data_IF_779423306871
#
_entry.id   IF_779423306871
#
_cell.length_a   1.000
_cell.length_b   1.000
_cell.length_c   1.000
_cell.angle_alpha   90.00
_cell.angle_beta   90.00
_cell.angle_gamma   90.00
#
_symmetry.space_group_name_H-M   'P 1'
#
loop_
_entity.id
_entity.type
_entity.pdbx_description
1 polymer ?
#
# COMPACT_ATOMS: atom_id res chain seq x y z
N UNK A 1 4.05 -66.66 -5.06
CA UNK A 1 4.22 -66.09 -3.79
C UNK A 1 4.53 -64.30 -4.29
N UNK A 2 3.39 -63.52 -4.01
CA UNK A 2 3.44 -62.18 -3.89
C UNK A 2 2.47 -61.66 -2.64
N UNK A 3 3.60 -60.97 -1.32
CA UNK A 3 3.02 -60.41 -0.39
C UNK A 3 2.50 -58.90 -0.77
N UNK A 4 1.62 -58.55 -0.91
CA UNK A 4 0.67 -57.58 -0.96
C UNK A 4 0.62 -56.55 0.83
N UNK A 5 1.73 -55.59 0.95
CA UNK A 5 2.03 -54.26 1.61
C UNK A 5 0.57 -53.44 1.76
N UNK A 6 -0.35 -54.01 2.60
CA UNK A 6 -0.90 -52.68 2.64
C UNK A 6 -0.51 -51.74 3.71
N UNK A 7 -0.04 -50.53 3.03
CA UNK A 7 0.23 -49.51 4.05
C UNK A 7 -1.77 -48.49 4.32
N UNK A 8 -1.56 -48.81 5.68
CA UNK A 8 -2.67 -47.80 6.20
C UNK A 8 -2.57 -46.42 6.69
N UNK A 9 -2.48 -45.56 5.60
CA UNK A 9 -2.42 -44.12 5.82
C UNK A 9 -3.57 -43.41 6.88
N UNK A 10 -2.79 -43.34 8.09
CA UNK A 10 -3.42 -42.96 9.38
C UNK A 10 -3.73 -41.32 8.44
N UNK A 11 -4.53 -40.86 8.22
CA UNK A 11 -5.30 -39.39 8.14
C UNK A 11 -4.56 -38.66 10.01
N UNK A 12 -3.66 -38.23 10.56
CA UNK A 12 -3.84 -37.26 11.67
C UNK A 12 -3.88 -36.04 11.35
N UNK A 13 -5.41 -35.34 11.15
CA UNK A 13 -5.08 -33.99 11.32
C UNK A 13 -4.70 -33.52 12.51
N UNK A 14 -3.45 -33.04 12.70
CA UNK A 14 -2.52 -32.05 13.13
C UNK A 14 -3.42 -31.06 13.10
N UNK A 15 -4.04 -29.85 13.87
CA UNK A 15 -4.18 -28.11 13.99
C UNK A 15 -2.69 -28.02 13.62
N UNK A 16 -3.25 -27.06 12.29
CA UNK A 16 -1.84 -26.15 11.89
C UNK A 16 -2.06 -25.40 12.49
N UNK A 17 -1.57 -25.37 13.50
CA UNK A 17 -0.65 -24.06 14.14
C UNK A 17 0.57 -23.22 13.65
N UNK A 18 -0.30 -22.26 12.61
CA UNK A 18 0.93 -21.36 11.92
C UNK A 18 2.08 -21.67 11.27
N UNK A 19 2.03 -22.56 9.99
CA UNK A 19 3.68 -22.10 9.28
C UNK A 19 3.15 -21.16 8.16
N UNK A 20 4.03 -20.33 8.49
CA UNK A 20 4.50 -19.04 7.76
C UNK A 20 4.10 -19.76 6.27
N UNK A 21 3.42 -19.10 5.16
CA UNK A 21 2.86 -19.17 3.88
C UNK A 21 4.39 -18.85 3.26
N UNK A 22 5.00 -20.10 2.28
CA UNK A 22 5.87 -19.87 1.73
C UNK A 22 5.54 -19.18 -0.07
N UNK A 23 4.35 -18.30 0.21
CA UNK A 23 4.53 -17.56 -1.51
C UNK A 23 5.61 -16.55 -1.02
N UNK A 24 6.23 -15.64 -2.47
CA UNK A 24 6.74 -15.07 -2.33
C UNK A 24 7.00 -13.78 -1.75
N UNK A 25 7.58 -12.97 -1.60
CA UNK A 25 7.23 -11.35 -0.75
C UNK A 25 6.51 -10.74 -1.26
N UNK A 26 5.72 -9.86 -0.43
CA UNK A 26 4.64 -8.50 -0.99
C UNK A 26 6.00 -7.70 -1.18
N UNK A 27 5.37 -6.70 -1.85
CA UNK A 27 6.22 -5.15 -2.49
C UNK A 27 7.01 -4.59 -0.90
N UNK A 28 5.75 -5.13 0.02
CA UNK A 28 5.96 -4.28 1.01
C UNK A 28 7.38 -4.84 2.18
N UNK A 29 6.71 -6.48 2.14
CA UNK A 29 7.75 -7.36 2.75
C UNK A 29 9.58 -7.40 2.58
N UNK A 30 9.45 -7.06 0.92
CA UNK A 30 10.36 -6.85 -0.04
C UNK A 30 11.72 -5.87 0.22
N UNK A 31 10.48 -4.60 0.51
CA UNK A 31 10.96 -3.33 0.57
C UNK A 31 12.25 -3.20 2.13
N UNK A 32 11.24 -3.70 3.55
CA UNK A 32 11.69 -3.58 4.76
C UNK A 32 12.95 -4.69 4.45
N UNK A 33 12.68 -5.58 4.32
CA UNK A 33 13.80 -6.68 4.42
C UNK A 33 15.42 -6.46 3.72
N UNK A 34 15.00 -5.88 2.32
CA UNK A 34 16.05 -5.34 1.85
C UNK A 34 17.13 -4.64 2.40
N UNK A 35 15.82 -3.24 2.99
CA UNK A 35 16.59 -2.26 3.71
C UNK A 35 17.41 -3.06 4.65
N UNK A 36 16.95 -3.97 5.52
CA UNK A 36 17.91 -4.33 6.87
C UNK A 36 18.77 -4.66 6.05
N UNK A 37 18.76 -5.67 5.30
CA UNK A 37 19.83 -6.62 4.93
C UNK A 37 20.96 -5.95 3.62
N UNK A 38 20.58 -4.28 3.58
CA UNK A 38 21.75 -3.48 2.40
C UNK A 38 23.17 -3.50 3.03
N UNK A 39 23.56 -3.56 4.18
CA UNK A 39 24.78 -4.04 4.54
C UNK A 39 25.39 -4.59 4.56
N UNK A 40 24.75 -6.23 4.27
CA UNK A 40 25.38 -7.67 3.19
C UNK A 40 25.37 -7.43 2.02
N UNK A 41 24.65 -6.10 1.66
CA UNK A 41 25.22 -6.39 0.17
C UNK A 41 26.57 -6.18 -0.46
N UNK A 42 27.38 -5.43 0.11
CA UNK A 42 28.56 -4.56 0.00
C UNK A 42 29.92 -5.65 0.24
N UNK A 43 29.06 -7.20 -0.11
CA UNK A 43 30.18 -8.05 -0.05
C UNK A 43 30.28 -8.69 -2.00
N UNK A 44 31.01 -9.37 -2.37
CA UNK A 44 31.82 -9.99 -2.92
C UNK A 44 30.26 -10.51 -3.98
N UNK A 45 30.22 -10.80 -5.33
CA UNK A 45 29.18 -10.59 -6.32
C UNK A 45 28.70 -11.99 -5.89
N UNK A 46 27.57 -12.80 -5.66
CA UNK A 46 27.34 -14.19 -5.28
C UNK A 46 26.90 -14.50 -3.71
N UNK A 47 26.87 -13.68 -2.74
CA UNK A 47 26.01 -13.67 -1.77
C UNK A 47 25.07 -14.94 -0.78
N UNK A 48 24.98 -16.24 -1.11
CA UNK A 48 24.55 -16.72 0.23
C UNK A 48 23.63 -16.29 1.34
N UNK A 49 24.99 -15.05 1.65
CA UNK A 49 25.11 -13.84 2.86
C UNK A 49 23.68 -13.05 2.76
N UNK A 50 23.61 -12.74 2.04
CA UNK A 50 22.39 -11.51 1.61
C UNK A 50 21.41 -12.56 1.69
N UNK A 51 21.31 -13.46 0.45
CA UNK A 51 20.03 -13.99 0.42
C UNK A 51 19.84 -14.97 2.01
N UNK A 52 20.26 -15.30 2.57
CA UNK A 52 20.12 -15.66 3.74
C UNK A 52 19.86 -14.63 4.61
N UNK A 53 20.12 -13.41 5.12
CA UNK A 53 19.50 -12.26 5.66
C UNK A 53 18.12 -12.12 4.78
N UNK A 54 17.80 -12.19 3.66
CA UNK A 54 16.74 -11.99 2.85
C UNK A 54 15.47 -12.92 3.78
N UNK A 55 15.96 -14.31 3.46
CA UNK A 55 15.48 -15.47 4.25
C UNK A 55 14.65 -15.92 5.58
N UNK A 56 15.97 -15.47 6.31
CA UNK A 56 16.07 -14.98 7.54
C UNK A 56 14.84 -13.70 8.34
N UNK A 57 15.18 -12.66 7.83
CA UNK A 57 14.09 -11.62 8.07
C UNK A 57 12.95 -11.81 7.45
N UNK A 58 12.45 -11.94 6.42
CA UNK A 58 10.98 -12.65 5.88
C UNK A 58 10.73 -13.55 6.88
N UNK A 59 11.48 -14.54 7.25
CA UNK A 59 10.45 -15.45 8.27
C UNK A 59 10.09 -15.12 9.49
N UNK A 60 11.34 -14.18 9.98
CA UNK A 60 10.81 -13.34 11.32
C UNK A 60 9.68 -12.46 11.28
N UNK A 61 9.35 -12.01 9.99
CA UNK A 61 8.44 -11.17 9.75
C UNK A 61 7.77 -11.41 9.72
N UNK A 62 7.24 -12.97 8.77
CA UNK A 62 5.90 -12.99 8.27
C UNK A 62 5.53 -14.38 10.20
N UNK A 63 6.79 -14.49 10.76
CA UNK A 63 6.47 -15.00 12.17
C UNK A 63 5.70 -14.58 13.48
N UNK A 64 6.11 -13.01 13.18
CA UNK A 64 5.57 -12.05 14.07
C UNK A 64 4.21 -11.68 13.67
N UNK A 65 3.97 -11.10 12.39
CA UNK A 65 3.20 -10.35 11.71
C UNK A 65 2.60 -11.19 10.89
N UNK A 66 2.70 -12.07 10.36
CA UNK A 66 1.94 -12.76 9.34
C UNK A 66 2.47 -11.94 8.03
N UNK A 67 1.88 -12.56 6.75
CA UNK A 67 1.76 -12.07 5.12
C UNK A 67 0.77 -10.75 5.53
N UNK A 68 1.94 -9.54 4.82
CA UNK A 68 1.54 -8.11 4.59
C UNK A 68 1.07 -7.62 5.87
N UNK A 69 1.58 -8.16 7.09
CA UNK A 69 1.04 -7.30 9.01
C UNK A 69 0.05 -7.97 8.86
N UNK A 70 -0.92 -8.72 8.21
CA UNK A 70 -2.48 -9.60 8.69
C UNK A 70 -2.31 -9.72 10.28
N UNK A 71 -1.23 -9.69 10.93
CA UNK A 71 -1.64 -10.17 12.45
C UNK A 71 -1.59 -8.52 13.18
N UNK A 72 -1.48 -7.82 12.85
CA UNK A 72 -1.66 -6.46 12.85
C UNK A 72 -3.16 -5.89 12.28
N UNK A 73 -4.13 -5.74 13.95
CA UNK A 73 -5.40 -4.44 13.24
C UNK A 73 -5.48 -3.31 12.34
N UNK A 74 -6.10 -2.88 11.43
CA UNK A 74 -6.70 -2.52 10.25
C UNK A 74 -5.80 -0.68 11.28
N UNK A 75 -6.64 -0.20 12.39
CA UNK A 75 -6.35 0.61 13.40
C UNK A 75 -4.85 0.43 13.63
N UNK A 76 -3.76 -0.45 13.94
CA UNK A 76 -2.68 -0.29 14.53
C UNK A 76 -1.93 -0.19 12.72
N UNK A 77 -1.97 -0.52 12.27
CA UNK A 77 -1.64 -0.49 10.53
C UNK A 77 -1.66 0.78 10.09
N UNK A 78 -3.19 1.95 10.71
CA UNK A 78 -3.20 3.13 10.24
C UNK A 78 -2.01 3.96 10.95
N UNK A 79 -2.08 3.49 12.12
CA UNK A 79 -1.19 4.29 13.89
C UNK A 79 -0.18 4.49 13.03
N UNK A 80 1.04 3.12 12.83
CA UNK A 80 1.99 3.20 12.32
C UNK A 80 2.59 4.37 10.83
N UNK A 81 1.41 3.55 9.48
CA UNK A 81 2.03 4.60 8.96
C UNK A 81 1.16 5.81 8.90
N UNK A 82 0.49 6.57 9.44
CA UNK A 82 0.56 7.83 10.05
C UNK A 82 1.49 8.89 10.43
N UNK A 83 2.44 7.99 11.61
CA UNK A 83 3.53 8.23 11.96
C UNK A 83 4.99 8.68 11.24
N UNK A 84 5.11 6.96 10.35
CA UNK A 84 5.59 7.04 9.44
C UNK A 84 5.85 7.85 7.77
N UNK A 85 4.18 8.16 7.41
CA UNK A 85 4.04 9.72 6.83
C UNK A 85 4.62 10.52 6.79
N UNK A 86 4.79 11.07 7.89
CA UNK A 86 4.96 12.53 8.56
C UNK A 86 6.85 12.68 7.98
N UNK A 87 7.50 11.52 8.64
CA UNK A 87 9.00 11.22 8.32
C UNK A 87 9.07 11.55 6.43
N UNK A 88 8.29 10.48 6.05
CA UNK A 88 8.68 10.46 4.66
C UNK A 88 8.71 11.75 4.11
N UNK A 89 7.72 13.11 4.10
CA UNK A 89 7.50 13.63 3.86
C UNK A 89 9.02 14.61 3.90
N UNK A 90 9.72 14.58 4.63
CA UNK A 90 10.70 15.37 4.94
C UNK A 90 12.12 14.81 4.61
N UNK A 91 12.05 13.54 5.05
CA UNK A 91 13.19 13.08 4.80
C UNK A 91 13.56 11.88 3.95
N UNK A 92 12.61 11.80 3.23
CA UNK A 92 12.00 10.51 2.16
C UNK A 92 12.18 8.73 2.83
N UNK A 93 12.47 8.15 1.36
CA UNK A 93 11.82 6.47 1.13
C UNK A 93 12.47 6.29 2.81
N UNK A 94 14.01 6.06 2.69
CA UNK A 94 14.74 5.32 3.22
C UNK A 94 14.15 5.64 4.54
N UNK A 95 14.10 7.04 5.15
CA UNK A 95 13.67 7.46 6.48
C UNK A 95 12.09 6.76 7.06
N UNK A 96 11.34 6.91 6.04
CA UNK A 96 10.48 5.83 6.49
C UNK A 96 10.42 4.65 6.79
N UNK A 97 11.03 3.75 5.28
CA UNK A 97 11.50 2.02 6.07
C UNK A 97 11.61 2.06 7.14
N UNK A 98 13.11 3.02 7.52
CA UNK A 98 13.69 3.12 9.00
C UNK A 98 12.85 2.85 10.50
N UNK A 99 11.71 3.94 10.23
CA UNK A 99 10.51 4.18 10.77
C UNK A 99 9.81 3.38 11.38
N UNK A 100 9.15 2.62 9.63
CA UNK A 100 8.26 1.30 9.87
C UNK A 100 8.97 0.22 10.87
N UNK A 101 10.49 -0.51 10.27
CA UNK A 101 11.37 -0.87 10.73
C UNK A 101 11.28 -1.04 12.63
N UNK A 102 11.66 0.49 12.79
CA UNK A 102 11.76 0.87 14.34
C UNK A 102 10.51 0.55 14.77
N UNK A 103 9.20 1.10 14.31
CA UNK A 103 7.54 0.75 14.77
C UNK A 103 7.27 -0.69 14.81
N UNK A 104 7.66 -1.53 14.14
CA UNK A 104 7.27 -2.95 14.41
C UNK A 104 8.01 -3.35 15.23
N UNK A 105 9.66 -3.28 15.39
CA UNK A 105 10.36 -3.39 16.75
C UNK A 105 9.06 -3.59 17.85
N UNK A 106 8.87 -1.84 18.18
CA UNK A 106 8.73 -1.48 19.56
C UNK A 106 7.14 -2.22 19.37
N UNK A 107 6.08 -2.79 18.16
CA UNK A 107 4.88 -3.53 18.26
C UNK A 107 5.52 -4.66 18.99
N UNK A 108 6.45 -5.66 18.23
CA UNK A 108 6.70 -6.90 18.66
C UNK A 108 7.42 -6.93 19.78
N UNK A 109 7.76 -6.45 20.64
CA UNK A 109 8.46 -6.36 21.95
C UNK A 109 7.27 -6.18 22.97
N UNK A 110 5.81 -5.32 22.62
CA UNK A 110 4.24 -5.18 23.44
C UNK A 110 3.99 -6.44 23.17
N UNK A 111 3.65 -7.07 21.99
CA UNK A 111 3.04 -7.94 21.84
C UNK A 111 4.13 -9.60 22.27
N UNK A 112 4.88 -9.44 22.61
CA UNK A 112 5.65 -10.67 23.40
C UNK A 112 5.36 -10.40 24.62
N UNK A 113 5.35 -9.30 25.60
CA UNK A 113 5.35 -8.91 26.38
C UNK A 113 3.52 -9.08 26.62
N UNK A 114 3.32 -8.71 26.24
CA UNK A 114 1.39 -9.01 26.48
C UNK A 114 1.27 -10.97 26.03
N UNK A 115 1.79 -11.48 25.14
CA UNK A 115 1.37 -13.29 25.24
C UNK A 115 3.04 -13.86 25.32
N UNK A 116 3.50 -13.58 26.71
CA UNK A 116 4.30 -14.67 26.74
C UNK A 116 4.03 -16.18 26.44
N UNK A 117 5.23 -17.06 25.99
CA UNK A 117 4.73 -18.42 25.51
C UNK A 117 5.14 -19.04 26.20
N UNK A 118 4.29 -19.98 26.72
CA UNK A 118 4.07 -21.54 27.34
C UNK A 118 5.69 -21.80 27.56
N UNK A 119 6.14 -21.88 28.23
CA UNK A 119 7.63 -22.08 29.73
C UNK A 119 7.87 -23.35 29.22
N UNK A 120 8.18 -23.89 28.40
CA UNK A 120 9.28 -25.14 28.47
C UNK A 120 10.09 -25.29 29.28
N UNK A 121 10.32 -25.91 30.06
CA UNK A 121 11.47 -26.36 31.14
C UNK A 121 12.63 -26.04 30.63
N UNK A 122 13.68 -24.64 31.50
CA UNK A 122 14.41 -25.03 31.74
C UNK A 122 15.24 -24.96 33.12
N UNK A 123 16.68 -25.98 33.56
CA UNK A 123 16.49 -27.02 34.28
C UNK A 123 16.96 -25.81 35.58
N UNK A 124 16.51 -26.39 36.76
CA UNK A 124 17.11 -25.65 37.91
C UNK A 124 18.89 -26.09 38.54
N UNK A 125 19.17 -25.20 39.10
CA UNK A 125 19.71 -25.86 40.57
C UNK A 125 19.36 -25.04 41.98
N UNK A 126 18.76 -26.12 42.88
CA UNK A 126 19.33 -26.81 44.45
C UNK A 126 19.47 -25.01 45.51
N UNK A 127 18.90 -25.87 46.74
CA UNK A 127 18.45 -25.03 47.33
C UNK A 127 19.39 -25.28 48.85
N UNK A 128 19.82 -24.74 50.20
CA UNK A 128 18.44 -24.47 51.07
C UNK A 128 18.54 -22.86 51.87
N UNK A 129 17.14 -23.22 52.53
CA UNK A 129 16.86 -23.29 54.20
C UNK A 129 15.17 -23.01 54.56
N UNK A 130 14.68 -23.56 55.31
CA UNK A 130 13.52 -23.65 55.82
C UNK A 130 12.62 -22.47 56.47
N UNK A 131 11.21 -22.46 56.12
CA UNK A 131 10.46 -21.98 57.12
C UNK A 131 9.28 -22.29 56.65
N UNK A 132 8.58 -23.63 57.83
CA UNK A 132 7.39 -23.84 57.41
C UNK A 132 6.12 -23.02 57.22
N UNK A 133 4.87 -22.93 56.68
CA UNK A 133 3.39 -23.04 57.81
C UNK A 133 2.83 -23.63 56.28
N UNK A 134 2.31 -24.92 56.64
CA UNK A 134 0.81 -24.98 56.70
C UNK A 134 -0.37 -24.75 55.92
N UNK A 135 -0.11 -26.13 54.72
CA UNK A 135 -1.56 -27.12 54.64
C UNK A 135 -2.81 -26.25 53.73
N UNK A 136 -3.36 -26.87 53.18
CA UNK A 136 -3.15 -27.47 51.79
C UNK A 136 -4.38 -27.09 50.42
N UNK A 137 -4.29 -26.73 49.34
CA UNK A 137 -5.12 -27.17 48.09
C UNK A 137 -5.87 -28.08 48.23
N UNK A 138 -7.27 -27.30 47.23
CA UNK A 138 -8.15 -28.20 47.01
C UNK A 138 -7.83 -28.05 45.36
N UNK A 139 -7.96 -29.26 44.36
CA UNK A 139 -8.15 -29.08 43.00
C UNK A 139 -9.80 -29.77 42.85
N UNK A 140 -9.52 -29.51 41.76
CA UNK A 140 -10.93 -29.75 40.39
C UNK A 140 -11.16 -31.76 40.34
N UNK A 141 -12.43 -32.09 40.09
CA UNK A 141 -12.75 -33.39 39.76
C UNK A 141 -12.71 -33.53 38.39
N UNK A 142 -11.94 -34.69 38.02
CA UNK A 142 -12.05 -34.79 36.65
C UNK A 142 -13.34 -36.28 36.33
N UNK A 143 -13.52 -36.32 35.18
CA UNK A 143 -14.56 -37.14 34.96
C UNK A 143 -14.52 -38.55 34.89
N UNK A 144 -14.88 -39.45 35.23
CA UNK A 144 -14.54 -40.77 35.10
C UNK A 144 -16.02 -41.76 35.06
N UNK A 145 -15.75 -42.26 33.57
CA UNK A 145 -16.49 -43.51 33.22
C UNK A 145 -16.62 -44.66 34.78
N UNK A 146 -17.88 -44.75 35.07
CA UNK A 146 -17.56 -45.99 35.09
C UNK A 146 -19.64 -47.13 34.87
N UNK A 147 -19.12 -48.68 34.13
CA UNK A 147 -19.96 -49.07 34.21
C UNK A 147 -20.36 -49.41 35.52
N UNK A 148 -21.68 -50.20 35.85
CA UNK A 148 -21.77 -51.11 37.01
C UNK A 148 -23.19 -52.18 36.36
N UNK A 149 -22.52 -53.10 36.51
CA UNK A 149 -23.52 -54.61 36.18
C UNK A 149 -24.49 -54.62 37.73
N UNK A 150 -25.58 -54.96 37.73
CA UNK A 150 -26.42 -56.68 38.50
C UNK A 150 -25.81 -55.87 39.87
N UNK A 151 -27.38 -55.96 40.53
CA UNK A 151 -28.01 -56.50 41.60
C UNK A 151 -30.07 -56.58 41.70
N UNK A 152 -29.97 -57.43 41.99
CA UNK A 152 -31.61 -58.01 42.89
C UNK A 152 -32.43 -57.27 41.63
N UNK A 153 -32.89 -58.78 41.41
CA UNK A 153 -34.78 -58.84 40.96
C UNK A 153 -35.45 -59.12 42.60
N UNK A 154 -36.54 -59.03 41.71
CA UNK A 154 -37.94 -59.25 42.44
C UNK A 154 -38.67 -57.90 42.81
N UNK A 155 -39.66 -57.69 41.85
CA UNK A 155 -40.79 -56.42 42.43
C UNK A 155 -41.61 -56.34 41.27
N UNK A 156 -41.34 -56.78 39.99
CA UNK A 156 -42.49 -56.37 38.79
C UNK A 156 -42.82 -57.42 38.13
N UNK A 157 -43.51 -58.32 38.80
CA UNK A 157 -44.07 -59.24 37.59
C UNK A 157 -46.11 -59.72 38.40
N UNK A 158 -46.36 -58.42 39.04
CA UNK A 158 -47.10 -58.49 39.80
C UNK A 158 -48.40 -57.62 38.87
N UNK A 159 -47.48 -57.37 38.01
CA UNK A 159 -49.15 -55.61 37.31
C UNK A 159 -49.11 -56.06 35.78
N UNK A 160 -48.26 -57.24 35.35
CA UNK A 160 -49.03 -57.53 33.79
C UNK A 160 -49.93 -58.52 33.83
N UNK A 161 -50.52 -59.00 34.55
CA UNK A 161 -51.55 -60.11 34.47
C UNK A 161 -53.04 -59.61 34.97
N UNK A 162 -53.05 -58.22 34.35
CA UNK A 162 -54.56 -57.52 34.69
C UNK A 162 -55.35 -56.36 34.19
N UNK A 163 -54.71 -56.59 32.87
CA UNK A 163 -55.12 -55.61 31.73
C UNK A 163 -54.89 -56.31 30.14
N UNK A 164 -54.65 -57.42 30.67
CA UNK A 164 -54.39 -58.42 29.04
C UNK A 164 -56.08 -58.94 28.47
N UNK A 165 -56.37 -57.89 28.37
CA UNK A 165 -58.07 -57.91 27.83
C UNK A 165 -58.62 -57.41 27.04
N UNK A 166 -59.04 -57.30 25.92
CA UNK A 166 -59.97 -56.51 24.52
C UNK A 166 -58.87 -55.24 24.28
N UNK A 167 -58.13 -56.00 23.08
CA UNK A 167 -57.39 -55.47 21.41
C UNK A 167 -57.64 -56.17 20.86
N UNK A 168 -59.01 -56.48 20.83
CA UNK A 168 -59.67 -57.06 19.63
C UNK A 168 -59.39 -56.38 18.21
N UNK A 169 -58.73 -56.92 17.16
CA UNK A 169 -58.43 -56.24 16.30
C UNK A 169 -59.58 -54.99 15.13
N UNK A 170 -59.48 -54.01 15.74
CA UNK A 170 -59.98 -52.72 14.85
C UNK A 170 -59.04 -52.82 13.43
N UNK A 171 -58.35 -53.42 12.53
CA UNK A 171 -57.79 -53.02 11.11
C UNK A 171 -58.27 -52.36 11.15
N UNK A 172 -58.37 -51.06 11.21
CA UNK A 172 -58.36 -49.45 10.55
C UNK A 172 -58.11 -49.35 9.05
N UNK A 173 -59.28 -49.48 8.13
CA UNK A 173 -59.21 -49.01 6.73
C UNK A 173 -58.44 -47.96 6.91
N UNK A 174 -57.42 -48.00 6.75
CA UNK A 174 -56.33 -47.04 6.41
C UNK A 174 -57.26 -45.88 5.09
N UNK A 175 -57.97 -44.94 4.83
CA UNK A 175 -58.51 -44.40 4.19
C UNK A 175 -57.34 -44.12 2.87
N UNK A 176 -57.48 -44.82 1.46
CA UNK A 176 -56.97 -44.70 0.27
C UNK A 176 -57.04 -43.59 -0.16
N UNK A 177 -56.09 -42.78 -0.29
CA UNK A 177 -56.17 -40.87 -1.56
C UNK A 177 -55.43 -41.10 -2.35
N UNK A 178 -56.30 -40.48 -3.28
CA UNK A 178 -55.72 -40.48 -4.31
C UNK A 178 -54.43 -39.74 -5.00
N UNK A 179 -53.80 -39.79 -6.17
CA UNK A 179 -53.02 -39.04 -6.67
C UNK A 179 -53.42 -37.88 -7.73
N UNK A 180 -53.59 -36.20 -6.99
CA UNK A 180 -54.33 -35.18 -7.32
C UNK A 180 -54.21 -34.79 -9.02
N UNK A 181 -53.23 -35.29 -9.32
CA UNK A 181 -52.58 -35.37 -10.81
C UNK A 181 -53.33 -36.06 -11.52
N UNK A 182 -52.98 -37.60 -11.16
CA UNK A 182 -53.61 -38.60 -12.53
C UNK A 182 -54.54 -39.52 -11.62
N UNK A 183 -55.21 -39.37 -10.40
CA UNK A 183 -56.35 -40.48 -10.00
C UNK A 183 -56.05 -41.49 -9.12
N UNK A 184 -54.87 -42.06 -9.43
CA UNK A 184 -54.72 -43.06 -8.72
C UNK A 184 -54.24 -43.41 -7.42
N UNK A 185 -54.81 -44.55 -6.50
CA UNK A 185 -54.61 -44.92 -5.12
C UNK A 185 -53.33 -44.76 -4.97
N UNK A 186 -53.21 -44.29 -4.16
CA UNK A 186 -51.56 -44.53 -3.04
C UNK A 186 -52.07 -44.97 -1.90
N UNK A 187 -51.28 -46.21 -1.63
CA UNK A 187 -51.13 -46.77 -0.61
C UNK A 187 -50.03 -45.92 0.32
N UNK A 188 -49.31 -45.52 0.04
CA UNK A 188 -48.38 -44.39 1.78
C UNK A 188 -49.23 -43.28 2.01
N UNK A 189 -50.53 -42.55 1.49
CA UNK A 189 -50.83 -40.94 2.38
C UNK A 189 -50.59 -40.08 1.82
N UNK A 190 -49.47 -39.95 0.73
CA UNK A 190 -48.86 -39.14 -0.02
C UNK A 190 -50.12 -38.14 -0.73
N UNK A 191 -49.65 -37.06 -1.60
CA UNK A 191 -50.56 -36.12 -2.33
C UNK A 191 -50.25 -36.40 -3.79
N UNK A 192 -49.28 -37.35 -4.13
CA UNK A 192 -48.90 -37.61 -5.33
C UNK A 192 -48.01 -38.84 -6.00
N UNK A 193 -48.46 -39.58 -6.57
CA UNK A 193 -47.64 -41.03 -6.85
C UNK A 193 -46.57 -41.22 -7.44
N UNK A 194 -45.64 -42.29 -7.47
CA UNK A 194 -44.31 -42.46 -7.29
C UNK A 194 -43.93 -41.66 -8.81
N UNK A 195 -44.86 -41.79 -10.16
CA UNK A 195 -44.60 -41.30 -11.32
C UNK A 195 -44.38 -40.05 -11.28
N UNK A 196 -45.65 -39.23 -10.75
CA UNK A 196 -45.91 -37.96 -10.76
C UNK A 196 -44.83 -36.89 -10.28
N UNK A 197 -44.77 -38.01 -8.53
CA UNK A 197 -43.39 -37.46 -7.94
C UNK A 197 -42.23 -36.97 -8.76
N UNK A 198 -41.53 -38.21 -9.17
CA UNK A 198 -40.78 -38.46 -10.08
C UNK A 198 -40.66 -36.83 -11.39
N UNK A 199 -41.88 -37.11 -12.12
CA UNK A 199 -41.78 -35.78 -13.44
C UNK A 199 -41.80 -34.71 -12.72
N UNK A 200 -42.31 -34.26 -11.58
CA UNK A 200 -42.50 -33.02 -11.19
C UNK A 200 -41.46 -33.10 -10.24
N UNK A 201 -40.55 -33.79 -9.98
CA UNK A 201 -39.31 -33.22 -9.97
C UNK A 201 -38.17 -33.46 -10.58
N UNK A 202 -37.87 -33.56 -11.79
CA UNK A 202 -37.28 -33.33 -13.06
C UNK A 202 -37.64 -31.88 -13.65
N UNK A 203 -39.40 -31.63 -13.75
CA UNK A 203 -39.48 -30.49 -14.02
C UNK A 203 -38.58 -29.03 -13.29
N UNK A 204 -38.81 -29.88 -11.88
CA UNK A 204 -38.17 -28.84 -11.37
C UNK A 204 -36.36 -28.33 -11.51
N UNK A 205 -35.60 -29.90 -11.25
CA UNK A 205 -34.16 -30.09 -11.69
C UNK A 205 -34.21 -29.22 -13.53
N UNK A 206 -34.80 -29.46 -14.27
CA UNK A 206 -34.81 -28.31 -15.48
C UNK A 206 -34.61 -27.01 -14.90
N UNK A 207 -35.58 -26.99 -14.63
CA UNK A 207 -35.87 -25.37 -14.38
C UNK A 207 -35.27 -24.42 -13.49
N UNK A 208 -33.98 -25.46 -12.25
CA UNK A 208 -33.41 -25.34 -11.81
C UNK A 208 -32.03 -25.11 -12.68
N UNK A 209 -31.84 -25.41 -13.39
CA UNK A 209 -30.62 -25.86 -14.28
C UNK A 209 -30.46 -24.49 -15.25
N UNK A 210 -31.78 -24.39 -15.70
CA UNK A 210 -31.88 -23.12 -17.08
C UNK A 210 -31.71 -21.78 -16.25
N UNK A 211 -32.20 -21.48 -14.75
CA UNK A 211 -31.94 -20.46 -13.76
C UNK A 211 -30.61 -20.30 -13.44
N UNK A 212 -29.88 -21.83 -13.12
CA UNK A 212 -28.37 -21.55 -12.90
C UNK A 212 -27.52 -21.04 -14.41
N UNK A 213 -27.67 -21.84 -15.39
CA UNK A 213 -27.41 -21.14 -16.51
C UNK A 213 -27.88 -19.43 -17.00
N UNK A 214 -28.83 -18.87 -16.60
CA UNK A 214 -28.96 -17.53 -17.06
C UNK A 214 -28.27 -16.94 -15.88
N UNK A 215 -28.59 -16.96 -14.68
CA UNK A 215 -27.44 -16.58 -13.59
C UNK A 215 -25.70 -16.16 -13.83
N UNK A 216 -25.49 -17.40 -14.64
CA UNK A 216 -24.06 -17.70 -15.36
C UNK A 216 -24.09 -16.89 -16.26
N UNK A 217 -24.93 -16.88 -17.43
CA UNK A 217 -24.85 -15.65 -18.16
C UNK A 217 -24.72 -14.37 -18.21
N UNK A 218 -25.56 -14.08 -16.87
CA UNK A 218 -26.07 -12.36 -16.74
C UNK A 218 -24.73 -12.10 -15.99
N UNK A 219 -24.02 -12.90 -14.93
CA UNK A 219 -22.52 -13.08 -14.12
C UNK A 219 -21.53 -12.80 -15.29
N UNK A 220 -21.49 -13.73 -16.27
CA UNK A 220 -20.40 -13.34 -17.48
C UNK A 220 -20.89 -11.96 -18.07
N UNK A 221 -21.76 -11.34 -18.44
CA UNK A 221 -22.11 -10.19 -18.87
C UNK A 221 -21.32 -9.46 -18.30
N UNK A 222 -21.93 -8.91 -17.14
CA UNK A 222 -21.39 -8.29 -15.58
C UNK A 222 -19.82 -8.29 -15.60
N UNK A 223 -19.30 -9.24 -15.90
CA UNK A 223 -17.69 -9.18 -15.82
C UNK A 223 -17.55 -8.72 -17.25
N UNK A 224 -17.92 -9.19 -18.28
CA UNK A 224 -17.47 -8.48 -19.66
C UNK A 224 -17.61 -6.89 -19.70
N UNK A 225 -18.89 -6.17 -19.20
CA UNK A 225 -19.06 -4.87 -18.65
C UNK A 225 -18.50 -4.15 -17.87
N UNK A 226 -17.77 -4.52 -16.92
CA UNK A 226 -16.49 -4.38 -16.01
C UNK A 226 -15.22 -4.37 -16.49
N UNK A 227 -14.93 -5.37 -16.99
CA UNK A 227 -13.81 -5.50 -17.83
C UNK A 227 -13.46 -4.23 -18.93
N UNK A 228 -14.62 -3.77 -19.50
CA UNK A 228 -14.78 -3.01 -20.65
C UNK A 228 -14.90 -1.78 -19.61
N UNK A 229 -15.68 -1.25 -19.08
CA UNK A 229 -15.03 0.11 -18.36
C UNK A 229 -14.00 0.02 -17.77
N UNK A 230 -13.10 -0.49 -17.47
CA UNK A 230 -11.80 -1.09 -16.52
C UNK A 230 -10.83 -0.57 -17.95
N UNK A 231 -10.90 -1.22 -19.62
CA UNK A 231 -10.55 -1.00 -20.34
C UNK A 231 -10.47 0.83 -21.06
N UNK A 232 -11.63 0.91 -20.86
CA UNK A 232 -12.10 2.77 -21.35
C UNK A 232 -11.42 3.64 -20.13
N UNK A 233 -11.51 3.05 -18.68
CA UNK A 233 -10.67 4.37 -17.80
C UNK A 233 -8.88 4.25 -18.17
N UNK A 234 -8.66 3.07 -18.08
CA UNK A 234 -7.30 2.75 -18.45
C UNK A 234 -6.75 3.49 -19.95
N UNK A 235 -7.59 3.77 -20.81
CA UNK A 235 -7.43 4.57 -21.86
C UNK A 235 -7.40 5.90 -21.74
N UNK A 236 -8.52 6.22 -21.50
CA UNK A 236 -8.84 7.95 -20.66
C UNK A 236 -7.39 7.90 -19.60
N UNK A 237 -6.29 7.19 -18.64
CA UNK A 237 -5.46 7.63 -18.28
C UNK A 237 -4.22 7.52 -19.02
N UNK A 238 -4.54 6.80 -19.69
CA UNK A 238 -2.99 6.65 -21.02
C UNK A 238 -3.22 8.13 -21.49
N UNK A 239 -4.41 8.58 -22.21
CA UNK A 239 -4.44 9.94 -23.18
C UNK A 239 -3.97 11.11 -21.61
N UNK A 240 -4.99 11.09 -20.87
CA UNK A 240 -3.90 11.97 -20.28
C UNK A 240 -3.01 12.34 -19.75
N UNK A 241 -2.34 11.09 -19.11
CA UNK A 241 -0.90 10.88 -18.97
C UNK A 241 0.07 11.26 -20.43
N UNK A 242 -0.77 10.96 -21.72
CA UNK A 242 -0.18 11.42 -22.48
C UNK A 242 -0.21 13.14 -23.00
N UNK A 243 -1.02 13.80 -22.82
CA UNK A 243 -1.60 14.84 -22.71
C UNK A 243 -0.26 15.73 -21.64
N UNK A 244 -0.10 15.58 -20.48
CA UNK A 244 0.39 15.54 -19.32
C UNK A 244 1.92 15.84 -19.99
N UNK A 245 2.48 14.74 -20.81
CA UNK A 245 3.92 14.36 -21.07
C UNK A 245 3.88 15.49 -22.25
N UNK A 246 2.79 15.62 -22.76
CA UNK A 246 3.42 16.30 -24.18
C UNK A 246 3.22 18.20 -23.68
N UNK A 247 2.38 18.10 -22.51
CA UNK A 247 2.43 19.70 -22.23
C UNK A 247 3.56 20.53 -21.05
N UNK A 248 4.39 19.12 -21.10
CA UNK A 248 6.09 18.82 -20.25
C UNK A 248 7.06 19.55 -21.00
N UNK A 249 6.80 18.51 -22.64
CA UNK A 249 7.82 18.58 -23.23
C UNK A 249 8.01 19.74 -24.12
N UNK A 250 6.44 20.72 -24.51
CA UNK A 250 6.23 22.36 -24.84
C UNK A 250 7.29 23.26 -23.94
N UNK A 251 6.69 22.87 -22.49
CA UNK A 251 7.19 23.86 -21.70
C UNK A 251 8.82 23.51 -21.61
N UNK A 252 9.27 22.38 -21.57
CA UNK A 252 11.07 22.39 -21.37
C UNK A 252 11.04 22.88 -22.72
N UNK A 253 10.41 23.10 -24.43
CA UNK A 253 10.86 23.63 -25.12
C UNK A 253 10.69 24.79 -25.31
N UNK A 254 9.62 25.78 -24.17
CA UNK A 254 9.64 26.97 -24.66
C UNK A 254 10.72 27.51 -23.29
N UNK A 255 11.12 27.15 -22.50
CA UNK A 255 11.90 27.33 -21.52
C UNK A 255 13.72 27.51 -22.37
N UNK A 256 13.85 26.60 -22.91
CA UNK A 256 15.16 26.36 -23.68
C UNK A 256 14.93 27.27 -25.06
N UNK A 257 14.03 27.67 -25.81
CA UNK A 257 14.15 28.76 -26.55
C UNK A 257 14.35 29.95 -25.61
N UNK A 258 13.75 30.29 -24.39
CA UNK A 258 13.80 31.31 -23.82
C UNK A 258 15.06 31.74 -23.33
N UNK A 259 16.10 30.79 -22.71
CA UNK A 259 17.08 30.36 -22.68
C UNK A 259 18.14 30.73 -23.43
N UNK A 260 17.68 30.42 -24.99
CA UNK A 260 18.99 30.75 -25.91
C UNK A 260 18.68 32.00 -26.35
N UNK A 261 17.71 32.74 -26.29
CA UNK A 261 17.52 34.25 -26.54
C UNK A 261 18.31 34.91 -25.50
N UNK A 262 18.09 34.54 -24.11
CA UNK A 262 18.69 35.32 -23.20
C UNK A 262 20.34 34.83 -23.57
N UNK A 263 20.71 33.58 -23.99
CA UNK A 263 22.04 33.47 -24.38
C UNK A 263 22.77 34.41 -25.65
N UNK A 264 21.90 34.46 -26.56
CA UNK A 264 21.78 35.48 -27.71
C UNK A 264 22.19 37.10 -27.20
N UNK A 265 21.19 37.66 -26.72
CA UNK A 265 21.56 38.63 -26.17
C UNK A 265 22.57 38.72 -25.24
N UNK A 266 22.83 38.23 -23.94
CA UNK A 266 23.93 38.20 -23.65
C UNK A 266 25.18 38.24 -24.57
N UNK A 267 24.83 37.41 -25.30
CA UNK A 267 26.50 37.34 -26.01
C UNK A 267 26.27 38.54 -26.82
N UNK A 268 25.66 39.46 -27.25
CA UNK A 268 25.38 40.58 -28.12
C UNK A 268 25.61 42.01 -27.11
N UNK A 269 25.53 41.80 -26.35
CA UNK A 269 25.94 42.44 -24.84
C UNK A 269 27.32 43.01 -24.50
N UNK A 270 27.76 41.24 -24.74
CA UNK A 270 29.34 41.18 -24.39
C UNK A 270 29.99 41.73 -25.53
N UNK A 271 29.79 41.62 -26.96
CA UNK A 271 30.67 42.20 -27.91
C UNK A 271 30.16 43.31 -28.02
N UNK A 272 29.22 44.44 -27.28
CA UNK A 272 28.92 45.67 -27.64
C UNK A 272 29.67 46.20 -26.42
N UNK A 273 29.87 45.46 -25.40
CA UNK A 273 31.25 46.17 -24.35
C UNK A 273 32.54 46.44 -24.55
N UNK A 274 32.82 44.85 -25.44
CA UNK A 274 34.13 44.66 -25.99
C UNK A 274 34.69 45.58 -27.11
N UNK A 275 33.86 46.54 -27.60
CA UNK A 275 33.90 47.74 -28.82
C UNK A 275 34.02 48.83 -27.85
N UNK A 276 34.13 48.79 -26.68
CA UNK A 276 33.91 50.26 -26.40
C UNK A 276 35.34 50.89 -25.65
N UNK A 277 35.32 52.11 -26.21
CA UNK A 277 36.83 52.73 -26.46
C UNK A 277 37.04 53.19 -24.66
N UNK A 278 38.58 52.32 -24.84
CA UNK A 278 39.50 52.39 -23.66
C UNK A 278 39.62 54.04 -22.63
N UNK A 279 39.28 55.18 -23.40
CA UNK A 279 39.59 56.64 -23.23
C UNK A 279 38.37 57.13 -23.01
N UNK A 280 38.12 57.24 -21.66
CA UNK A 280 37.17 58.80 -20.85
C UNK A 280 37.57 59.94 -21.66
N UNK A 281 36.18 60.14 -21.92
CA UNK A 281 35.46 60.95 -22.28
C UNK A 281 34.00 61.78 -22.24
N UNK A 282 33.74 62.17 -21.45
CA UNK A 282 32.29 62.84 -20.97
C UNK A 282 31.62 62.78 -21.87
N UNK A 283 31.93 63.55 -22.97
CA UNK A 283 30.87 63.32 -24.42
C UNK A 283 30.58 62.47 -24.52
N UNK A 284 31.27 61.77 -24.96
CA UNK A 284 31.33 60.30 -25.53
C UNK A 284 30.71 59.20 -25.15
N UNK A 285 31.07 59.37 -23.47
CA UNK A 285 30.16 58.44 -22.56
C UNK A 285 28.45 58.54 -22.43
N UNK A 286 28.35 59.76 -22.84
CA UNK A 286 26.56 60.36 -23.13
C UNK A 286 26.00 59.99 -23.93
N UNK A 287 27.03 60.09 -25.42
CA UNK A 287 26.62 59.81 -26.42
C UNK A 287 26.56 60.73 -27.18
N UNK A 288 26.55 62.26 -26.63
CA UNK A 288 26.07 63.91 -27.12
C UNK A 288 27.44 64.27 -27.98
N UNK A 289 26.99 65.47 -28.65
CA UNK A 289 28.11 66.20 -29.24
C UNK A 289 29.12 67.20 -28.44
N UNK A 290 30.14 67.89 -28.54
CA UNK A 290 30.63 68.77 -27.65
C UNK A 290 30.56 69.68 -27.44
N UNK A 291 29.36 70.75 -28.30
CA UNK A 291 28.73 71.40 -27.88
C UNK A 291 27.07 71.38 -27.38
N UNK A 292 26.58 70.47 -27.14
CA UNK A 292 25.38 69.99 -27.03
C UNK A 292 25.07 70.45 -25.61
N UNK A 293 23.70 70.99 -26.02
CA UNK A 293 23.04 71.62 -25.05
C UNK A 293 22.63 71.28 -23.56
N UNK A 294 22.28 71.61 -22.50
CA UNK A 294 21.82 71.31 -20.94
C UNK A 294 21.03 69.96 -21.00
N UNK A 295 20.08 70.93 -22.34
CA UNK A 295 18.60 69.92 -22.11
C UNK A 295 19.29 68.51 -22.90
N UNK A 296 19.98 68.86 -24.13
CA UNK A 296 20.13 67.73 -24.17
C UNK A 296 20.94 66.69 -24.02
N UNK A 297 22.38 67.35 -22.32
CA UNK A 297 23.02 66.46 -21.98
C UNK A 297 22.25 65.61 -21.07
N UNK A 298 21.01 66.34 -20.51
CA UNK A 298 19.90 65.52 -19.70
C UNK A 298 19.26 64.55 -19.90
N UNK A 299 18.54 65.00 -21.15
CA UNK A 299 18.49 64.19 -21.92
C UNK A 299 18.80 62.58 -22.31
N UNK A 300 20.25 63.09 -22.71
CA UNK A 300 21.37 61.47 -22.80
C UNK A 300 21.47 61.21 -21.76
N UNK A 301 21.31 61.41 -20.34
CA UNK A 301 21.86 60.84 -19.23
C UNK A 301 20.59 60.40 -18.84
N UNK A 302 19.24 60.78 -19.14
CA UNK A 302 18.17 60.25 -18.62
C UNK A 302 18.07 58.09 -19.38
N UNK A 303 18.36 59.20 -20.37
CA UNK A 303 18.20 57.51 -21.69
C UNK A 303 19.54 56.49 -21.36
N UNK A 304 20.42 57.39 -20.74
CA UNK A 304 21.82 56.31 -20.40
C UNK A 304 21.40 56.09 -19.27
N UNK A 305 20.96 56.68 -18.12
CA UNK A 305 20.37 55.54 -17.27
C UNK A 305 19.41 54.36 -17.22
N UNK A 306 17.77 54.60 -18.08
CA UNK A 306 17.47 53.53 -18.44
C UNK A 306 17.87 52.64 -18.91
N UNK A 307 19.18 52.87 -19.92
CA UNK A 307 19.93 51.67 -20.61
C UNK A 307 20.74 50.38 -19.24
N UNK A 308 21.23 51.25 -18.41
CA UNK A 308 22.36 50.83 -17.40
C UNK A 308 21.15 50.36 -15.99
N UNK A 309 20.10 50.39 -16.01
CA UNK A 309 19.16 50.02 -14.93
C UNK A 309 19.23 48.68 -14.26
N UNK A 310 19.26 48.61 -13.15
CA UNK A 310 19.69 47.10 -12.60
C UNK A 310 18.90 46.35 -12.54
N UNK A 311 17.61 46.45 -12.52
CA UNK A 311 16.36 45.62 -12.48
C UNK A 311 16.36 44.90 -13.86
N UNK A 312 16.53 45.74 -15.24
CA UNK A 312 16.71 45.23 -16.39
C UNK A 312 17.72 44.40 -16.57
N UNK A 313 18.91 44.77 -15.91
CA UNK A 313 19.75 43.47 -16.56
C UNK A 313 20.03 42.24 -15.15
N UNK A 314 19.00 42.41 -14.33
CA UNK A 314 18.76 41.25 -13.18
C UNK A 314 19.06 39.82 -13.43
N UNK A 315 18.98 39.29 -15.30
CA UNK A 315 18.96 38.20 -15.91
C UNK A 315 20.62 37.99 -16.45
N UNK A 316 20.86 38.81 -16.34
CA UNK A 316 22.59 39.04 -17.15
C UNK A 316 23.19 37.75 -15.74
N UNK A 317 24.40 37.45 -16.57
CA UNK A 317 25.55 37.26 -15.58
C UNK A 317 26.22 37.97 -14.42
N UNK A 318 26.85 37.73 -13.34
CA UNK A 318 27.18 38.49 -12.52
C UNK A 318 28.81 39.39 -13.28
N UNK A 319 29.35 38.60 -13.68
CA UNK A 319 30.37 39.41 -14.41
C UNK A 319 30.18 40.69 -15.60
N UNK A 320 29.16 40.12 -16.14
CA UNK A 320 28.35 41.54 -16.94
C UNK A 320 27.71 42.56 -16.17
N UNK A 321 27.24 42.28 -15.40
CA UNK A 321 26.57 43.05 -14.44
C UNK A 321 27.44 44.15 -13.53
N UNK A 322 28.68 43.76 -13.22
CA UNK A 322 29.27 44.65 -12.54
C UNK A 322 30.18 45.27 -13.89
N UNK A 323 30.37 44.96 -15.26
CA UNK A 323 30.18 45.79 -16.34
C UNK A 323 29.48 47.04 -16.14
N UNK A 324 28.34 46.80 -16.73
CA UNK A 324 27.30 47.03 -16.67
C UNK A 324 27.32 48.56 -15.49
N UNK A 325 27.52 48.04 -14.40
CA UNK A 325 27.63 49.09 -12.80
C UNK A 325 28.58 49.86 -13.10
N UNK A 326 29.15 49.67 -13.76
CA UNK A 326 31.01 50.51 -13.92
C UNK A 326 30.71 51.47 -15.07
N UNK A 327 29.85 51.24 -16.30
CA UNK A 327 29.30 52.56 -17.17
C UNK A 327 28.05 52.42 -16.65
N UNK A 328 27.39 52.12 -15.52
CA UNK A 328 26.71 53.39 -14.99
C UNK A 328 26.76 54.24 -14.30
N UNK A 329 28.28 54.06 -13.27
CA UNK A 329 29.38 55.05 -13.04
C UNK A 329 29.79 56.13 -13.61
N UNK A 330 30.27 55.55 -14.93
CA UNK A 330 30.89 56.28 -15.68
C UNK A 330 29.84 57.30 -16.26
N UNK A 331 28.42 57.28 -16.69
CA UNK A 331 27.72 57.90 -17.13
C UNK A 331 27.38 59.09 -15.99
N UNK A 332 26.87 58.97 -14.72
CA UNK A 332 26.86 59.04 -13.47
C UNK A 332 27.96 60.34 -13.34
N UNK A 333 29.63 60.24 -13.75
CA UNK A 333 30.41 61.16 -13.32
C UNK A 333 30.55 61.67 -14.81
N UNK A 334 30.09 61.48 -16.14
CA UNK A 334 30.45 62.38 -16.98
C UNK A 334 29.38 63.34 -16.90
N UNK A 335 28.16 62.84 -16.74
CA UNK A 335 27.18 64.32 -16.35
C UNK A 335 27.02 65.37 -14.84
N UNK A 336 27.74 64.35 -14.10
CA UNK A 336 28.67 66.08 -12.97
C UNK A 336 29.48 66.44 -13.76
N UNK A 337 30.46 65.92 -14.73
CA UNK A 337 31.13 66.73 -15.07
C UNK A 337 30.70 67.92 -15.98
N UNK A 338 30.01 67.77 -16.86
CA UNK A 338 29.67 68.47 -17.81
C UNK A 338 28.82 69.42 -17.11
N UNK A 339 27.82 69.23 -16.09
CA UNK A 339 26.81 70.60 -15.31
C UNK A 339 27.34 71.17 -14.57
N UNK A 340 29.10 70.47 -13.94
CA UNK A 340 29.84 71.39 -13.12
C UNK A 340 30.81 72.43 -14.27
N UNK A 341 31.25 71.93 -15.49
CA UNK A 341 31.70 73.00 -16.14
C UNK A 341 30.78 74.25 -17.02
N UNK A 342 29.58 74.07 -17.11
CA UNK A 342 28.59 75.17 -17.43
C UNK A 342 27.77 76.41 -16.72
N UNK A 343 28.61 75.81 -14.95
CA UNK A 343 28.15 76.86 -14.34
C UNK A 343 29.49 77.63 -14.27
N UNK A 344 30.39 77.26 -14.43
CA UNK A 344 31.91 78.15 -14.28
C UNK A 344 31.72 79.23 -16.06
N UNK A 345 30.89 79.63 -16.42
CA UNK A 345 30.88 80.16 -17.59
C UNK A 345 30.29 81.62 -17.57
N UNK A 346 30.91 82.95 -17.31
CA UNK A 346 30.29 84.08 -17.60
C UNK A 346 29.78 84.82 -18.20
#
# INVERSE_FOLDING_TARGET
MPSTRLIVVTLGMALQLGTPDPGPPSALEQALIEHVCTAKRAGTPGTDAYDGCLSAQLLSLRTDFGRDLSRLSVSERRTIDSVCTKVNAVRGRDAYLACLNGQLASWRDRWRAAHPAPVDASPNPSPPVSAASAVPVSPSPPAASRSYGLWIGVTVVTVLLAAGGVLVAKRTRRPTRTCKVCGVEVPDGGELCQKCRHEAAEVRRLSAVERAHEFLAKEDERRAQRDEEQRRERARQDEEHARRQQERVEEEARQRAEKARQQEEETRLAREIELAPETFDPYVVLGVARNASKEEIDAAYQAAKSKYDPDQLSYLSAELQEIFKAKAQAVDRAYQMLTAQEGEMP
#
